data_IF_219280846056
#
_entry.id   IF_219280846056
#
_cell.length_a   1.000
_cell.length_b   1.000
_cell.length_c   1.000
_cell.angle_alpha   90.00
_cell.angle_beta   90.00
_cell.angle_gamma   90.00
#
_symmetry.space_group_name_H-M   'P 1'
#
loop_
_entity.id
_entity.type
_entity.pdbx_description
1 polymer ?
#
# COMPACT_ATOMS: atom_id res chain seq x y z
N UNK A 1 -13.32 -2.48 -25.38
CA UNK A 1 -12.39 -2.83 -24.99
C UNK A 1 -12.16 -3.57 -23.20
N UNK A 2 -11.89 -4.96 -23.49
CA UNK A 2 -12.01 -5.72 -21.95
C UNK A 2 -10.60 -5.22 -20.75
N UNK A 3 -10.83 -4.32 -20.51
CA UNK A 3 -9.83 -3.88 -19.31
C UNK A 3 -9.13 -4.95 -18.66
N UNK A 4 -7.88 -5.63 -19.16
CA UNK A 4 -7.32 -6.94 -18.77
C UNK A 4 -7.43 -6.94 -17.20
N UNK A 5 -8.62 -7.82 -16.65
CA UNK A 5 -8.03 -7.51 -15.09
C UNK A 5 -6.77 -8.03 -14.46
N UNK A 6 -5.94 -7.22 -13.66
CA UNK A 6 -4.81 -7.58 -13.21
C UNK A 6 -4.79 -8.71 -12.89
N UNK A 7 -3.76 -9.33 -13.51
CA UNK A 7 -3.50 -11.01 -12.96
C UNK A 7 -2.82 -11.02 -11.38
N UNK A 8 -3.46 -10.51 -10.53
CA UNK A 8 -3.05 -10.29 -8.79
C UNK A 8 -2.96 -12.10 -8.43
N UNK A 9 -2.07 -12.57 -7.65
CA UNK A 9 -2.75 -13.55 -7.15
C UNK A 9 -3.34 -13.33 -5.71
N UNK A 10 -3.78 -14.60 -5.52
CA UNK A 10 -4.93 -14.23 -3.61
C UNK A 10 -4.13 -13.13 -2.61
N UNK A 11 -2.81 -13.80 -2.19
CA UNK A 11 -1.92 -13.21 -1.67
C UNK A 11 -2.11 -11.35 -1.83
N UNK A 12 -1.94 -11.15 -3.21
CA UNK A 12 -1.90 -9.86 -3.62
C UNK A 12 -3.32 -8.78 -3.79
N UNK A 13 -4.36 -9.58 -3.85
CA UNK A 13 -5.29 -9.22 -3.61
C UNK A 13 -5.77 -8.89 -1.55
N UNK A 14 -5.18 -10.28 -1.03
CA UNK A 14 -5.59 -9.81 0.13
C UNK A 14 -4.72 -8.64 0.68
N UNK A 15 -3.17 -8.21 0.15
CA UNK A 15 -2.72 -6.92 0.66
C UNK A 15 -3.78 -5.76 -0.06
N UNK A 16 -3.99 -5.72 -1.19
CA UNK A 16 -5.28 -4.64 -1.65
C UNK A 16 -6.08 -4.38 -0.62
N UNK A 17 -6.66 -5.22 -0.40
CA UNK A 17 -8.01 -5.59 0.77
C UNK A 17 -7.43 -4.75 2.42
N UNK A 18 -6.51 -5.27 2.81
CA UNK A 18 -5.98 -4.30 3.77
C UNK A 18 -5.31 -2.53 3.49
N UNK A 19 -4.71 -2.98 2.38
CA UNK A 19 -4.56 -1.33 1.91
C UNK A 19 -5.96 -0.46 2.02
N UNK A 20 -6.92 -0.92 1.59
CA UNK A 20 -8.44 -0.16 1.65
C UNK A 20 -8.97 -0.22 3.21
N UNK A 21 -8.73 -0.96 4.00
CA UNK A 21 -9.10 -1.21 5.91
C UNK A 21 -8.04 0.33 6.22
N UNK A 22 -7.01 -0.20 5.74
CA UNK A 22 -5.90 1.02 6.40
C UNK A 22 -6.43 2.46 6.01
N UNK A 23 -6.61 2.69 4.32
CA UNK A 23 -7.30 3.90 4.00
C UNK A 23 -8.40 4.74 4.92
N UNK A 24 -9.35 3.87 5.26
CA UNK A 24 -10.31 4.06 5.99
C UNK A 24 -10.28 4.22 7.17
N UNK A 25 -9.01 3.40 7.79
CA UNK A 25 -8.68 3.92 9.36
C UNK A 25 -7.87 4.95 9.62
N UNK A 26 -7.91 5.81 8.35
CA UNK A 26 -6.58 6.66 8.15
C UNK A 26 -4.79 6.22 8.43
N UNK A 27 -4.57 4.68 8.72
CA UNK A 27 -3.82 4.10 9.01
C UNK A 27 -2.80 3.86 8.03
N UNK A 28 -2.48 4.41 6.63
CA UNK A 28 -1.81 4.19 5.65
C UNK A 28 -0.02 4.72 6.37
N UNK A 29 0.31 3.44 6.38
CA UNK A 29 1.82 3.46 6.83
C UNK A 29 2.43 3.63 5.45
N UNK A 30 2.94 5.02 5.26
CA UNK A 30 4.10 4.67 4.20
C UNK A 30 5.20 4.21 4.93
N UNK A 31 6.33 3.37 4.54
CA UNK A 31 7.84 2.66 4.81
C UNK A 31 8.65 3.38 5.52
N UNK A 32 8.07 4.98 6.04
CA UNK A 32 8.92 5.92 6.59
C UNK A 32 8.94 5.40 7.93
N UNK A 33 10.15 5.21 8.35
CA UNK A 33 10.91 4.84 10.03
C UNK A 33 9.79 5.99 10.79
N UNK A 34 9.37 5.14 11.88
CA UNK A 34 7.97 5.79 12.59
C UNK A 34 9.31 6.83 13.62
N UNK A 35 8.77 8.35 13.03
CA UNK A 35 9.70 9.35 13.90
C UNK A 35 9.77 9.07 15.30
N UNK A 36 10.48 9.99 15.88
CA UNK A 36 10.67 9.69 17.58
C UNK A 36 9.63 9.96 18.55
N UNK A 37 8.71 10.94 17.68
CA UNK A 37 7.12 11.16 18.30
C UNK A 37 6.99 9.73 18.77
N UNK A 38 6.48 8.96 17.63
CA UNK A 38 5.47 8.11 17.41
C UNK A 38 6.12 6.54 17.94
N UNK A 39 7.44 6.45 18.11
CA UNK A 39 8.34 5.56 18.95
C UNK A 39 7.90 5.42 20.71
N UNK A 40 8.11 6.94 20.90
CA UNK A 40 7.32 7.40 22.17
C UNK A 40 6.28 7.49 22.83
N UNK A 41 4.99 7.55 21.67
CA UNK A 41 4.00 7.10 21.97
C UNK A 41 3.57 5.64 22.13
N UNK A 42 4.09 4.98 21.40
CA UNK A 42 3.90 3.21 21.33
C UNK A 42 4.50 2.50 22.69
N UNK A 43 5.50 3.56 22.63
CA UNK A 43 5.96 2.82 24.11
C UNK A 43 5.16 3.53 25.64
N UNK A 44 4.60 4.31 25.60
CA UNK A 44 3.92 4.88 26.69
C UNK A 44 2.10 4.62 26.73
N UNK A 45 2.01 4.07 25.47
CA UNK A 45 0.61 3.24 25.34
C UNK A 45 0.29 2.11 24.90
N UNK A 46 1.14 1.82 24.87
CA UNK A 46 1.87 0.00 24.06
C UNK A 46 0.66 0.10 22.84
N UNK A 47 0.16 1.28 22.28
CA UNK A 47 -0.46 1.26 20.73
C UNK A 47 1.32 0.72 19.52
N UNK A 48 1.01 -0.22 19.08
CA UNK A 48 1.86 -0.44 18.12
C UNK A 48 1.05 0.59 16.42
N UNK A 49 2.29 0.49 15.91
CA UNK A 49 1.15 0.43 14.68
C UNK A 49 1.35 -0.53 13.58
N UNK A 50 0.59 -0.62 12.46
CA UNK A 50 0.69 -1.95 12.17
C UNK A 50 1.80 -2.38 11.90
N UNK A 51 2.39 -4.05 11.67
CA UNK A 51 3.37 -4.73 11.59
C UNK A 51 3.53 -4.54 9.69
N UNK A 52 4.23 -4.28 8.99
CA UNK A 52 4.46 -4.28 7.71
C UNK A 52 4.42 -5.69 7.01
N UNK A 53 3.75 -6.24 5.78
CA UNK A 53 3.26 -6.94 5.15
C UNK A 53 4.66 -8.84 5.14
N UNK A 54 3.82 -9.70 5.53
CA UNK A 54 5.28 -10.35 5.30
C UNK A 54 6.17 -10.67 4.28
N UNK A 55 5.79 -9.89 2.72
CA UNK A 55 6.91 -10.10 1.78
C UNK A 55 6.64 -8.43 1.06
N UNK A 56 7.70 -8.21 0.62
CA UNK A 56 8.32 -6.68 0.36
C UNK A 56 7.29 -6.56 -0.94
N UNK A 57 6.64 -7.48 -1.97
CA UNK A 57 6.35 -6.85 -3.12
C UNK A 57 4.77 -6.60 -2.47
N UNK A 58 3.94 -7.42 -1.54
CA UNK A 58 2.98 -7.25 -0.78
C UNK A 58 2.48 -5.84 -0.34
N UNK A 59 3.82 -5.24 0.47
CA UNK A 59 4.16 -3.91 1.37
C UNK A 59 3.89 -2.93 0.04
N UNK A 60 4.63 -3.34 -1.20
CA UNK A 60 4.63 -2.33 -2.23
C UNK A 60 2.97 -2.09 -2.84
N UNK A 61 2.51 -3.35 -3.00
CA UNK A 61 0.97 -2.83 -3.40
C UNK A 61 0.18 -2.38 -2.07
N UNK A 62 0.56 -2.64 -0.70
CA UNK A 62 0.05 -2.11 0.22
C UNK A 62 -0.20 -0.45 0.16
N UNK A 63 1.26 -0.26 0.23
CA UNK A 63 1.31 1.15 0.38
C UNK A 63 0.99 2.06 -0.53
N UNK A 64 1.23 1.57 -1.85
CA UNK A 64 0.96 2.11 -3.51
C UNK A 64 -1.28 2.25 -3.39
N UNK A 65 -1.71 1.55 -2.73
CA UNK A 65 -2.83 1.64 -3.03
C UNK A 65 -3.74 2.46 -2.01
N UNK A 66 -3.28 2.28 -0.33
CA UNK A 66 -3.43 3.18 0.74
C UNK A 66 -3.17 4.77 0.88
N UNK A 67 -1.59 5.15 -0.22
CA UNK A 67 -1.37 6.22 -0.61
C UNK A 67 -2.36 6.64 -1.67
N UNK A 68 -2.37 5.98 -2.81
CA UNK A 68 -3.76 6.36 -4.16
C UNK A 68 -4.85 6.52 -3.42
N UNK A 69 -5.70 5.86 -2.79
CA UNK A 69 -7.09 5.55 -2.05
C UNK A 69 -7.10 6.71 -1.10
N UNK A 70 -6.22 7.34 -0.59
CA UNK A 70 -6.06 8.61 0.51
C UNK A 70 -6.50 9.46 -0.03
N UNK A 71 -5.27 9.93 -0.69
CA UNK A 71 -4.73 11.02 -1.86
C UNK A 71 -5.69 11.58 -2.83
N UNK A 72 -6.81 10.42 -2.97
CA UNK A 72 -7.43 10.71 -4.42
C UNK A 72 -6.61 10.63 -5.91
N UNK A 73 -5.71 10.01 -5.76
CA UNK A 73 -4.52 10.20 -6.77
C UNK A 73 -3.27 9.57 -6.76
N UNK A 74 -3.35 8.78 -8.13
CA UNK A 74 -2.07 7.89 -8.32
C UNK A 74 -0.90 8.30 -7.61
N UNK A 75 -0.49 7.30 -6.46
CA UNK A 75 0.96 7.55 -5.35
C UNK A 75 2.18 7.52 -6.02
N UNK A 76 2.52 8.63 -7.21
CA UNK A 76 3.45 8.70 -8.60
C UNK A 76 4.70 8.25 -7.59
N UNK A 77 5.04 8.63 -6.55
CA UNK A 77 6.13 8.35 -5.69
C UNK A 77 6.53 6.71 -5.07
N UNK A 78 5.75 5.88 -5.46
CA UNK A 78 5.92 4.21 -4.83
C UNK A 78 5.69 3.65 -6.39
N UNK A 79 5.15 4.11 -7.43
CA UNK A 79 5.45 3.45 -8.65
C UNK A 79 6.77 2.84 -8.95
N UNK A 80 7.89 3.17 -8.97
CA UNK A 80 9.06 3.09 -8.65
C UNK A 80 9.09 1.85 -7.91
N UNK A 81 8.91 1.83 -6.84
CA UNK A 81 9.27 0.43 -5.71
C UNK A 81 8.33 -0.84 -6.57
N UNK A 82 7.10 -0.43 -7.06
CA UNK A 82 6.35 -1.46 -7.94
C UNK A 82 6.53 -2.15 -8.83
N UNK A 83 7.50 -1.17 -9.73
CA UNK A 83 8.39 -1.86 -10.57
C UNK A 83 10.08 -2.74 -10.29
N UNK A 84 10.33 -2.28 -9.30
CA UNK A 84 11.34 -3.20 -8.71
C UNK A 84 11.09 -4.47 -8.38
N UNK A 85 9.89 -4.58 -7.94
CA UNK A 85 9.22 -5.82 -7.56
C UNK A 85 8.41 -6.41 -8.59
N UNK A 86 8.55 -5.92 -9.50
CA UNK A 86 7.91 -6.88 -11.01
C UNK A 86 7.14 -6.24 -11.44
N UNK A 87 5.97 -5.59 -11.26
CA UNK A 87 5.05 -5.07 -11.72
C UNK A 87 5.04 -4.15 -12.96
N UNK A 88 4.54 -4.66 -14.47
CA UNK A 88 4.37 -4.22 -15.47
C UNK A 88 3.84 -2.56 -14.87
N UNK A 89 3.72 -1.92 -16.30
CA UNK A 89 3.11 -0.60 -16.03
C UNK A 89 1.95 -0.31 -16.44
N UNK A 90 0.83 -1.67 -17.19
CA UNK A 90 -0.18 -1.69 -17.11
C UNK A 90 -0.97 -2.08 -15.83
N UNK A 91 -0.03 -2.96 -15.14
CA UNK A 91 -0.59 -3.29 -13.93
C UNK A 91 -0.52 -2.14 -12.73
N UNK A 92 0.06 -1.74 -12.70
CA UNK A 92 0.19 -0.31 -11.80
C UNK A 92 -0.51 0.92 -12.51
N UNK A 93 -1.09 0.52 -13.16
CA UNK A 93 -2.28 1.57 -13.93
C UNK A 93 -3.42 1.21 -13.60
N UNK A 94 -3.23 -0.37 -13.48
CA UNK A 94 -4.73 -1.13 -13.28
C UNK A 94 -4.95 -0.92 -11.65
N UNK A 95 -4.12 -1.07 -11.07
CA UNK A 95 -3.57 -0.89 -9.45
C UNK A 95 -4.38 0.69 -9.10
N UNK A 96 -3.92 1.85 -9.78
CA UNK A 96 -4.13 2.86 -9.57
C UNK A 96 -5.88 3.28 -9.67
N UNK A 97 -6.14 2.68 -11.09
CA UNK A 97 -7.97 2.88 -11.39
C UNK A 97 -8.47 2.10 -10.07
N UNK A 98 -8.26 0.86 -9.70
CA UNK A 98 -8.60 0.38 -8.58
C UNK A 98 -9.19 1.04 -7.72
N UNK A 99 -7.78 2.02 -7.12
CA UNK A 99 -7.15 2.96 -5.91
C UNK A 99 -8.45 4.25 -6.09
N UNK A 100 -8.29 4.11 -7.21
CA UNK A 100 -9.52 5.65 -7.70
C UNK A 100 -10.84 5.37 -6.80
#
# INVERSE_FOLDING_TARGET
MIAAQPTLSRSEWQAVSIAFNDAARCGCVATREPGALRKIYARLTGHHGPRPLANERLEAIRSFVCSTRRSRKPAEALVPVLHDQGFSPAQVDALALLSL
#
